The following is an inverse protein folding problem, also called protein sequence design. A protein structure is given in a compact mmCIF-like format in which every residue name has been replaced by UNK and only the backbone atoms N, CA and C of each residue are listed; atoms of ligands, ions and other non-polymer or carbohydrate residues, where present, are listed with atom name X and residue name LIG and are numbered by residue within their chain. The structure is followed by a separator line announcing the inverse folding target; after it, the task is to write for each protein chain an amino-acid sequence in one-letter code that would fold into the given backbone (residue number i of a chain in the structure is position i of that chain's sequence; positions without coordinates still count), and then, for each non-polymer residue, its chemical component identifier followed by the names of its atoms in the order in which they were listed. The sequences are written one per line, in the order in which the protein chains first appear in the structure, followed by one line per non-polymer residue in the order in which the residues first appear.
data_IF_921760565136
#
_entry.id   IF_921760565136
#
_cell.length_a   1.000
_cell.length_b   1.000
_cell.length_c   1.000
_cell.angle_alpha   90.00
_cell.angle_beta   90.00
_cell.angle_gamma   90.00
#
_symmetry.space_group_name_H-M   'P 1'
#
loop_
_entity.id
_entity.type
_entity.pdbx_description
1 polymer ?
#
# COMPACT_ATOMS: atom_id res chain seq x y z
N UNK A 1 10.40 18.83 -1.37
CA UNK A 1 10.33 18.47 -0.78
C UNK A 1 10.11 17.07 0.00
N UNK A 2 11.00 16.34 0.70
CA UNK A 2 11.05 15.17 1.17
C UNK A 2 10.78 14.81 2.61
N UNK A 3 10.59 13.58 2.81
CA UNK A 3 10.53 13.21 4.40
C UNK A 3 11.72 12.73 4.67
N UNK A 4 12.01 12.41 5.91
CA UNK A 4 12.87 11.74 6.55
C UNK A 4 13.61 10.59 6.05
N UNK A 5 12.90 9.55 5.58
CA UNK A 5 12.32 8.29 5.38
C UNK A 5 13.19 8.27 3.76
N UNK A 6 12.69 9.56 3.27
CA UNK A 6 12.90 9.35 1.57
C UNK A 6 14.46 9.85 1.50
N UNK A 7 15.05 11.12 2.25
CA UNK A 7 16.10 11.70 2.66
C UNK A 7 17.19 10.49 3.00
N UNK A 8 17.29 9.48 3.86
CA UNK A 8 18.17 8.59 4.34
C UNK A 8 18.06 7.39 3.22
N UNK A 9 17.05 7.58 2.21
CA UNK A 9 17.01 6.10 1.17
C UNK A 9 18.20 7.06 0.19
N UNK A 10 18.29 7.78 -0.07
CA UNK A 10 19.41 8.48 -0.95
C UNK A 10 20.70 8.40 -0.66
N UNK A 11 21.20 7.24 -1.52
CA UNK A 11 22.75 7.01 -1.15
C UNK A 11 23.37 7.22 -2.28
N UNK A 12 23.05 8.03 -3.35
CA UNK A 12 23.62 8.30 -4.70
C UNK A 12 23.25 9.59 -4.87
N UNK A 13 24.50 10.47 -5.79
CA UNK A 13 24.31 12.19 -6.42
C UNK A 13 23.57 11.73 -7.26
N UNK A 14 22.80 10.58 -8.18
CA UNK A 14 21.87 10.22 -9.37
C UNK A 14 20.70 9.52 -8.80
N UNK A 15 19.43 10.25 -8.09
CA UNK A 15 18.53 8.93 -8.05
C UNK A 15 17.46 9.68 -8.54
N UNK A 16 16.25 8.68 -8.79
CA UNK A 16 15.21 8.95 -9.12
C UNK A 16 14.02 8.93 -8.10
N UNK A 17 13.20 10.07 -7.92
CA UNK A 17 12.44 10.14 -6.81
C UNK A 17 11.18 10.40 -7.87
N UNK A 18 10.17 9.69 -7.39
CA UNK A 18 9.03 9.72 -7.70
C UNK A 18 7.73 11.13 -6.90
N UNK A 19 7.10 12.42 -7.71
CA UNK A 19 6.51 12.96 -7.26
C UNK A 19 5.27 13.46 -6.89
N UNK A 20 4.91 14.30 -6.29
CA UNK A 20 3.43 14.85 -6.05
C UNK A 20 3.68 16.68 -5.88
N UNK A 21 2.38 17.27 -6.89
CA UNK A 21 3.11 18.82 -7.20
C UNK A 21 1.53 19.01 -6.41
N UNK A 22 1.45 19.51 -5.04
CA UNK A 22 0.29 20.18 -4.30
C UNK A 22 0.10 21.54 -5.28
N UNK A 23 -0.94 21.57 -5.52
CA UNK A 23 -0.89 23.22 -6.13
C UNK A 23 -2.21 24.07 -4.99
N UNK A 24 -1.82 25.14 -4.58
CA UNK A 24 -3.00 25.89 -4.15
C UNK A 24 -2.65 27.43 -4.85
N UNK A 25 -3.46 28.06 -4.44
CA UNK A 25 -3.66 29.66 -5.05
C UNK A 25 -2.69 30.15 -5.19
N UNK A 26 -1.96 30.58 -4.10
CA UNK A 26 -0.30 31.31 -3.80
C UNK A 26 0.63 30.59 -3.78
N UNK A 27 0.66 28.89 -4.31
CA UNK A 27 1.87 28.37 -4.67
C UNK A 27 1.79 26.93 -4.65
N UNK A 28 2.71 26.54 -5.80
CA UNK A 28 3.20 25.06 -6.21
C UNK A 28 4.31 24.28 -5.30
N UNK A 29 4.04 23.06 -4.33
CA UNK A 29 4.78 22.40 -3.74
C UNK A 29 5.34 21.25 -4.41
N UNK A 30 6.24 20.99 -4.55
CA UNK A 30 6.94 19.66 -4.83
C UNK A 30 7.43 18.94 -3.94
N UNK A 31 6.72 17.55 -3.68
CA UNK A 31 7.17 16.54 -3.01
C UNK A 31 7.88 15.19 -3.22
N UNK A 32 9.08 14.58 -3.32
CA UNK A 32 9.67 13.79 -3.54
C UNK A 32 9.65 12.34 -1.99
N UNK A 33 9.76 11.50 -3.31
CA UNK A 33 9.10 9.94 -2.37
C UNK A 33 10.34 9.09 -3.20
N UNK A 34 10.63 8.21 -2.20
CA UNK A 34 11.93 7.02 -2.94
C UNK A 34 10.68 6.20 -3.01
N UNK A 35 10.03 5.52 -2.66
CA UNK A 35 9.13 4.59 -3.31
C UNK A 35 7.78 4.93 -3.67
N UNK A 36 6.66 3.93 -4.57
CA UNK A 36 5.50 4.25 -4.78
C UNK A 36 4.34 3.97 -3.08
N UNK A 37 5.06 3.21 -2.20
CA UNK A 37 4.16 3.14 -1.18
C UNK A 37 4.33 4.45 0.05
N UNK A 38 5.49 4.70 -0.24
CA UNK A 38 5.52 6.33 0.73
C UNK A 38 4.80 7.54 0.13
N UNK A 39 4.74 7.50 -1.66
CA UNK A 39 3.67 8.44 -2.03
C UNK A 39 2.35 8.28 -2.03
N UNK A 40 1.98 6.94 -1.85
CA UNK A 40 0.61 6.70 -2.20
C UNK A 40 0.22 6.91 -0.91
N UNK A 41 0.56 6.02 0.34
CA UNK A 41 0.03 6.55 1.85
C UNK A 41 0.43 8.31 1.61
N UNK A 42 1.44 8.90 1.56
CA UNK A 42 1.07 10.70 1.42
C UNK A 42 0.06 10.93 0.63
N UNK A 43 -0.54 10.30 -0.46
CA UNK A 43 -1.57 10.79 -1.13
C UNK A 43 -3.25 10.48 -0.17
N UNK A 44 -3.14 9.61 -0.13
CA UNK A 44 -3.99 8.55 1.02
C UNK A 44 -4.23 10.41 2.50
N UNK A 45 -3.46 10.53 3.38
CA UNK A 45 -2.91 11.10 4.24
C UNK A 45 -3.36 12.58 3.74
N UNK A 46 -3.19 13.31 2.40
CA UNK A 46 -3.37 14.66 2.29
C UNK A 46 -5.38 14.31 1.52
N UNK A 47 -5.25 13.71 1.85
CA UNK A 47 -7.15 13.17 1.43
C UNK A 47 -8.05 13.61 2.67
N UNK A 48 -7.31 13.18 3.61
CA UNK A 48 -8.06 13.05 5.08
C UNK A 48 -8.40 14.55 5.40
N UNK A 49 -9.48 15.01 5.72
CA UNK A 49 -9.70 16.43 5.95
C UNK A 49 -9.27 16.66 7.23
N UNK A 50 -8.00 18.57 7.32
CA UNK A 50 -7.33 18.30 8.45
C UNK A 50 -5.84 18.15 8.59
N UNK A 51 -5.41 17.37 7.82
CA UNK A 51 -4.12 16.71 7.04
C UNK A 51 -3.33 17.48 5.81
N UNK A 52 -2.71 18.47 5.86
CA UNK A 52 -1.74 18.70 4.77
C UNK A 52 -0.83 18.56 4.19
N UNK A 53 -0.17 18.78 3.25
CA UNK A 53 1.07 18.21 2.42
C UNK A 53 2.13 18.57 4.15
N UNK A 54 2.15 19.58 4.46
CA UNK A 54 3.12 19.40 5.02
C UNK A 54 3.07 18.16 6.50
N UNK A 55 1.74 18.35 7.15
CA UNK A 55 1.70 17.28 8.34
C UNK A 55 1.55 15.87 7.73
N UNK A 56 1.23 15.58 6.43
CA UNK A 56 1.79 14.39 5.54
C UNK A 56 3.37 14.01 5.35
N UNK A 57 3.91 14.98 5.40
CA UNK A 57 5.27 15.00 5.20
C UNK A 57 5.90 14.70 7.12
N UNK A 58 5.28 15.13 7.87
CA UNK A 58 5.80 15.27 9.21
C UNK A 58 5.52 13.65 9.92
N UNK A 59 4.29 12.87 9.34
CA UNK A 59 4.08 11.33 9.47
C UNK A 59 4.73 10.79 9.04
N UNK A 60 5.23 10.75 7.70
CA UNK A 60 6.02 10.00 6.68
C UNK A 60 7.55 10.08 7.23
N UNK A 61 8.28 11.39 7.59
CA UNK A 61 9.35 11.79 8.00
C UNK A 61 9.61 11.10 9.86
N UNK A 62 8.17 10.80 11.15
CA UNK A 62 8.43 10.23 11.74
C UNK A 62 8.25 8.78 11.73
N UNK A 63 7.62 8.01 10.79
CA UNK A 63 7.33 6.79 10.55
C UNK A 63 7.38 6.13 9.45
N UNK A 64 7.95 5.11 8.89
CA UNK A 64 7.90 3.96 7.63
C UNK A 64 6.17 4.22 7.07
N UNK A 65 6.34 3.82 6.28
CA UNK A 65 5.10 3.21 5.17
C UNK A 65 4.37 2.49 6.25
N UNK A 66 4.96 1.56 6.05
CA UNK A 66 4.35 -0.38 6.88
C UNK A 66 4.01 0.46 8.72
N UNK A 67 4.44 0.90 9.31
CA UNK A 67 4.36 1.09 10.67
C UNK A 67 3.13 2.33 10.62
N UNK A 68 3.03 3.27 9.78
CA UNK A 68 2.26 3.90 9.18
C UNK A 68 0.01 2.72 9.21
N UNK A 69 0.37 2.74 8.32
CA UNK A 69 -0.77 1.15 7.78
C UNK A 69 -0.79 0.70 8.40
N UNK A 70 0.33 -0.20 9.13
CA UNK A 70 0.37 -0.70 10.48
C UNK A 70 -0.83 -0.04 11.59
N UNK A 71 -0.67 0.98 12.03
CA UNK A 71 -1.11 1.74 12.91
C UNK A 71 -2.70 2.32 12.94
N UNK A 72 -2.96 2.57 11.25
CA UNK A 72 -4.18 2.74 10.63
C UNK A 72 -4.89 1.42 10.97
N UNK A 73 -4.51 0.03 10.44
CA UNK A 73 -5.39 -1.04 10.23
C UNK A 73 -5.51 -1.66 11.93
N UNK A 74 -4.51 -1.09 12.67
CA UNK A 74 -4.49 -1.71 13.99
C UNK A 74 -5.88 -0.70 15.09
N UNK A 75 -5.98 0.52 14.59
CA UNK A 75 -6.36 1.77 14.90
C UNK A 75 -5.63 2.20 16.43
N UNK A 76 -4.52 2.19 15.87
CA UNK A 76 -3.23 2.75 17.04
C UNK A 76 -3.16 4.29 16.88
N UNK A 77 -4.69 5.01 17.40
CA UNK A 77 -4.83 6.97 17.58
C UNK A 77 -3.72 6.85 18.13
N UNK A 78 -2.72 6.32 19.59
CA UNK A 78 -1.78 7.28 20.29
C UNK A 78 -0.79 6.83 19.42
N UNK A 79 -0.21 5.98 18.42
CA UNK A 79 0.99 6.32 17.93
C UNK A 79 0.96 7.07 16.95
N UNK A 80 -0.02 7.24 16.59
CA UNK A 80 -0.40 8.48 15.44
C UNK A 80 -0.25 9.89 16.13
N UNK A 81 -0.81 10.12 17.19
CA UNK A 81 -0.74 10.98 17.73
C UNK A 81 0.30 11.86 18.54
N UNK A 82 1.61 11.36 18.77
CA UNK A 82 2.33 11.15 18.70
C UNK A 82 3.30 12.05 17.86
N UNK A 83 3.17 11.92 16.49
CA UNK A 83 3.30 13.14 15.54
C UNK A 83 3.35 14.06 16.03
N UNK A 84 3.97 14.97 16.02
CA UNK A 84 3.80 16.47 16.27
C UNK A 84 3.06 17.38 15.28
N UNK A 85 2.20 18.30 16.17
CA UNK A 85 1.14 18.55 14.97
C UNK A 85 0.09 18.26 14.78
N UNK A 86 -0.41 16.84 15.67
CA UNK A 86 -1.48 15.46 15.32
C UNK A 86 -2.30 15.37 16.07
N UNK A 87 -3.80 16.38 16.46
CA UNK A 87 -4.55 16.08 17.32
C UNK A 87 -4.87 14.80 17.47
N UNK A 88 -5.80 14.58 18.84
CA UNK A 88 -6.64 12.85 19.29
C UNK A 88 -7.23 13.37 17.68
N UNK A 89 -8.55 14.23 17.49
CA UNK A 89 -9.13 14.20 16.60
C UNK A 89 -8.75 14.07 15.25
N UNK A 90 -7.52 14.24 15.24
CA UNK A 90 -7.18 13.94 13.50
C UNK A 90 -6.28 12.77 13.23
N UNK A 91 -5.82 12.21 14.34
CA UNK A 91 -5.14 10.86 14.69
C UNK A 91 -6.60 10.10 14.26
N UNK A 92 -7.23 9.95 15.31
CA UNK A 92 -8.92 9.51 14.84
C UNK A 92 -9.60 9.70 13.47
N UNK A 93 -9.44 10.42 12.65
CA UNK A 93 -9.97 10.58 11.64
C UNK A 93 -9.21 10.39 10.36
N UNK A 94 -7.86 10.09 10.42
CA UNK A 94 -6.90 9.48 9.91
C UNK A 94 -7.01 8.14 9.66
N UNK A 95 -7.43 7.26 11.04
CA UNK A 95 -7.96 5.52 11.13
C UNK A 95 -9.45 5.53 10.21
N UNK A 96 -10.09 6.55 10.30
CA UNK A 96 -11.85 5.92 10.27
C UNK A 96 -11.89 6.28 8.59
N UNK A 97 -10.93 7.16 8.11
CA UNK A 97 -11.06 7.86 6.30
C UNK A 97 -10.19 6.70 5.92
N UNK A 98 -9.06 6.74 6.50
CA UNK A 98 -8.06 5.80 5.79
C UNK A 98 -8.13 3.55 5.77
N UNK A 99 -8.44 3.41 6.92
CA UNK A 99 -8.63 1.88 7.43
C UNK A 99 -9.04 0.90 6.15
N UNK A 100 -10.10 1.44 5.50
CA UNK A 100 -10.68 0.96 4.33
C UNK A 100 -9.77 0.72 3.07
N UNK A 101 -9.09 2.29 3.25
CA UNK A 101 -8.17 2.36 1.63
C UNK A 101 -6.58 1.61 2.02
N UNK A 102 -6.32 1.42 3.09
CA UNK A 102 -5.07 0.75 2.92
C UNK A 102 -5.08 -0.45 3.38
N UNK A 103 -5.79 -0.99 4.06
CA UNK A 103 -6.75 -2.49 4.20
C UNK A 103 -6.13 -3.18 2.75
N UNK A 104 -6.95 -2.43 2.05
CA UNK A 104 -7.48 -2.92 0.31
C UNK A 104 -6.34 -2.38 -0.75
N UNK A 105 -5.42 -1.60 0.16
CA UNK A 105 -3.83 -1.60 -0.90
C UNK A 105 -3.04 -2.25 -0.76
N UNK A 106 -2.75 -3.04 0.32
CA UNK A 106 -2.06 -4.61 0.75
C UNK A 106 -2.18 -5.42 -0.34
N UNK A 107 -3.59 -5.73 -0.34
CA UNK A 107 -4.19 -6.71 -1.20
C UNK A 107 -3.48 -5.92 -2.32
N UNK A 108 -3.25 -4.99 -3.15
CA UNK A 108 -3.84 -4.61 -4.10
C UNK A 108 -2.12 -4.30 -4.65
N UNK A 109 -0.90 -3.79 -3.51
CA UNK A 109 0.28 -3.55 -3.55
C UNK A 109 1.23 -5.01 -3.27
N UNK A 110 1.22 -5.59 -2.73
CA UNK A 110 1.54 -6.99 -3.09
C UNK A 110 1.10 -8.21 -4.26
N UNK A 111 0.03 -7.30 -4.70
CA UNK A 111 0.04 -7.98 -6.30
C UNK A 111 0.76 -7.10 -7.13
N UNK A 112 1.74 -5.73 -7.30
CA UNK A 112 2.72 -5.41 -8.12
C UNK A 112 4.00 -5.37 -7.72
N UNK A 113 4.41 -6.52 -7.00
CA UNK A 113 6.07 -6.71 -6.89
C UNK A 113 6.44 -8.06 -6.70
N UNK A 114 5.44 -9.32 -6.84
CA UNK A 114 5.86 -10.49 -7.07
C UNK A 114 5.01 -11.18 -8.78
N UNK A 115 5.63 -11.30 -9.74
CA UNK A 115 5.58 -11.72 -10.85
C UNK A 115 4.34 -13.39 -10.29
N UNK A 116 5.16 -14.28 -9.26
CA UNK A 116 3.90 -15.50 -8.61
C UNK A 116 3.06 -14.76 -8.21
N UNK A 117 3.06 -13.75 -7.05
CA UNK A 117 1.32 -13.40 -6.83
C UNK A 117 0.38 -12.68 -8.01
N UNK A 118 0.32 -12.34 -8.84
CA UNK A 118 -0.13 -11.82 -10.25
C UNK A 118 -0.64 -13.11 -10.64
N UNK A 119 -0.26 -14.26 -11.06
CA UNK A 119 -0.71 -15.56 -11.67
C UNK A 119 -1.22 -16.35 -10.78
N UNK A 120 -1.28 -16.03 -9.34
CA UNK A 120 -2.10 -16.88 -8.54
C UNK A 120 -3.68 -16.07 -8.03
N UNK A 121 -3.61 -14.81 -8.29
CA UNK A 121 -4.58 -13.64 -7.97
C UNK A 121 -5.50 -13.95 -9.32
N UNK A 122 -4.68 -13.83 -10.24
CA UNK A 122 -5.43 -14.12 -11.97
C UNK A 122 -6.53 -15.64 -11.92
N UNK A 123 -5.54 -16.44 -11.25
CA UNK A 123 -5.97 -17.64 -11.04
C UNK A 123 -7.09 -17.91 -9.97
N UNK A 124 -7.21 -17.18 -9.19
CA UNK A 124 -8.25 -17.40 -7.97
C UNK A 124 -9.52 -16.31 -8.43
N UNK A 125 -9.76 -15.62 -9.36
CA UNK A 125 -10.35 -14.64 -9.75
C UNK A 125 -11.01 -15.63 -11.02
N UNK A 126 -10.07 -16.46 -12.11
CA UNK A 126 -10.51 -17.43 -12.98
C UNK A 126 -11.53 -18.33 -12.19
N UNK A 127 -11.20 -18.74 -10.95
CA UNK A 127 -11.98 -19.86 -10.53
C UNK A 127 -13.21 -19.48 -9.81
N UNK A 128 -13.43 -18.33 -8.76
CA UNK A 128 -14.30 -17.61 -9.04
C UNK A 128 -15.71 -17.27 -10.18
N UNK A 129 -14.87 -17.00 -11.48
CA UNK A 129 -15.91 -16.47 -11.90
C UNK A 129 -16.12 -18.05 -12.38
N UNK A 130 -16.34 -18.76 -12.34
CA UNK A 130 -16.41 -20.58 -12.94
C UNK A 130 -17.27 -21.39 -11.84
N UNK A 131 -17.31 -20.27 -10.73
CA UNK A 131 -18.38 -20.84 -9.68
C UNK A 131 -17.64 -21.71 -8.54
N UNK A 132 -16.46 -21.45 -8.11
CA UNK A 132 -15.71 -22.48 -7.10
C UNK A 132 -16.48 -20.67 -6.25
N UNK A 133 -17.00 -21.65 -4.42
CA UNK A 133 -15.82 -20.77 -3.36
C UNK A 133 -14.92 -20.10 -3.41
N UNK A 134 -14.38 -19.39 -3.01
CA UNK A 134 -13.10 -18.55 -2.31
C UNK A 134 -11.86 -19.36 -1.75
N UNK A 135 -12.67 -19.82 -0.74
CA UNK A 135 -11.95 -21.26 0.13
C UNK A 135 -11.81 -22.53 -0.55
N UNK A 136 -12.59 -22.83 -1.43
CA UNK A 136 -12.32 -23.65 -1.97
C UNK A 136 -11.18 -23.61 -3.22
N UNK A 137 -11.43 -22.40 -4.01
CA UNK A 137 -10.58 -22.16 -4.91
C UNK A 137 -9.01 -22.00 -4.38
N UNK A 138 -8.92 -20.84 -3.48
CA UNK A 138 -7.13 -21.20 -2.85
C UNK A 138 -6.76 -22.25 -2.39
N UNK A 139 -7.50 -23.36 -1.73
CA UNK A 139 -7.46 -24.47 -1.65
C UNK A 139 -6.51 -25.63 -3.10
N UNK A 140 -7.34 -25.33 -3.97
CA UNK A 140 -7.11 -26.25 -5.00
C UNK A 140 -5.52 -25.12 -5.67
N UNK A 141 -5.68 -24.23 -5.71
CA UNK A 141 -4.77 -23.25 -5.99
C UNK A 141 -2.86 -23.63 -5.10
N UNK A 142 -3.37 -23.46 -3.65
CA UNK A 142 -2.08 -24.06 -3.15
C UNK A 142 -1.76 -25.53 -3.27
N UNK A 143 -2.53 -26.02 -3.50
CA UNK A 143 -2.40 -27.58 -3.76
C UNK A 143 -1.58 -27.67 -4.96
N UNK A 144 -1.96 -27.80 -6.41
CA UNK A 144 -1.59 -27.00 -7.58
C UNK A 144 0.23 -26.54 -7.28
N UNK A 145 0.34 -25.10 -6.60
CA UNK A 145 1.43 -24.86 -6.38
C UNK A 145 2.59 -25.61 -5.71
N UNK A 146 2.17 -26.49 -4.64
CA UNK A 146 3.35 -27.67 -3.61
C UNK A 146 3.24 -28.49 -5.06
N UNK A 147 2.86 -28.72 -5.76
CA UNK A 147 3.02 -30.20 -6.46
C UNK A 147 3.61 -29.97 -7.84
N UNK A 148 3.74 -28.28 -8.11
CA UNK A 148 4.50 -28.04 -9.37
C UNK A 148 5.93 -26.80 -8.71
N UNK A 149 6.61 -26.71 -8.86
CA UNK A 149 7.64 -25.90 -8.21
C UNK A 149 8.45 -25.35 -9.00
N UNK A 150 7.77 -25.11 -10.84
CA UNK A 150 7.76 -24.78 -11.45
C UNK A 150 7.00 -23.26 -11.95
N UNK A 151 7.66 -22.21 -12.07
CA UNK A 151 6.53 -21.14 -12.81
C UNK A 151 5.76 -21.82 -13.91
N UNK A 152 4.50 -21.50 -13.55
CA UNK A 152 3.25 -22.01 -13.97
C UNK A 152 2.92 -20.96 -15.18
N UNK A 153 2.04 -21.08 -16.17
CA UNK A 153 1.30 -19.94 -16.44
C UNK A 153 0.25 -20.33 -15.36
N UNK A 154 -1.03 -18.48 -15.51
CA UNK A 154 -2.60 -18.36 -15.33
C UNK A 154 -2.94 -19.38 -15.26
N UNK A 155 -2.84 -19.96 -17.50
CA UNK A 155 -4.53 -20.85 -18.03
C UNK A 155 -3.85 -22.02 -17.12
N UNK A 156 -2.28 -22.55 -16.98
CA UNK A 156 -1.49 -23.55 -16.46
C UNK A 156 -2.60 -24.24 -14.85
N UNK A 157 -2.31 -22.90 -14.47
CA UNK A 157 -2.75 -23.10 -12.77
C UNK A 157 -4.15 -23.18 -12.82
N UNK A 158 -4.72 -22.63 -13.15
CA UNK A 158 -6.43 -22.44 -13.91
C UNK A 158 -7.01 -24.02 -14.34
N UNK A 159 -5.98 -24.53 -15.25
CA UNK A 159 -6.81 -25.67 -15.28
C UNK A 159 -6.08 -27.23 -14.82
N UNK A 160 -4.60 -27.03 -14.03
CA UNK A 160 -4.69 -27.63 -12.88
C UNK A 160 -5.37 -28.05 -11.48
N UNK A 161 -5.78 -26.56 -11.56
CA UNK A 161 -7.00 -26.56 -10.12
C UNK A 161 -7.88 -26.65 -10.58
N UNK A 162 -8.57 -27.35 -11.64
CA UNK A 162 -9.98 -27.80 -12.47
C UNK A 162 -10.43 -29.39 -12.15
N UNK A 163 -8.85 -29.91 -12.48
CA UNK A 163 -8.61 -31.67 -12.82
C UNK A 163 -8.13 -32.25 -11.52
#
# INVERSE_FOLDING_TARGET
NISLQTYTSITTENCKLLTHLAVKEDSHTLFGFFTEDERMLFRHLISVSGVGPSTARMILSTYTADEITHFIITADVSSIQNVKGIGGKTAQRIIIDLKDKVGKGKETSDLLFTQDNTIKDEALSALLALGFTKKMAEKKIEHVLKNNPQELSVEDLVKKSLG
#
